data_IF_616453044541
#
_entry.id   IF_616453044541
#
_cell.length_a   1.000
_cell.length_b   1.000
_cell.length_c   1.000
_cell.angle_alpha   90.00
_cell.angle_beta   90.00
_cell.angle_gamma   90.00
#
_symmetry.space_group_name_H-M   'P 1'
#
loop_
_entity.id
_entity.type
_entity.pdbx_description
1 polymer ?
#
# COMPACT_ATOMS: atom_id res chain seq x y z
N UNK A 1 -29.65 -44.32 20.48
CA UNK A 1 -30.54 -44.41 22.17
C UNK A 1 -30.10 -45.37 22.39
N UNK A 2 -29.89 -45.11 23.29
CA UNK A 2 -29.62 -46.48 24.43
C UNK A 2 -30.29 -46.58 25.92
N UNK A 3 -31.06 -46.96 25.74
CA UNK A 3 -31.86 -47.59 26.96
C UNK A 3 -31.78 -48.68 27.99
N UNK A 4 -30.84 -48.55 28.83
CA UNK A 4 -30.26 -49.67 29.05
C UNK A 4 -31.92 -50.19 30.62
N UNK A 5 -32.10 -51.24 30.86
CA UNK A 5 -32.96 -51.49 31.78
C UNK A 5 -31.89 -52.27 32.94
N UNK A 6 -32.44 -52.59 34.30
CA UNK A 6 -31.51 -53.00 35.26
C UNK A 6 -32.44 -54.55 35.14
N UNK A 7 -31.48 -55.35 35.30
CA UNK A 7 -31.96 -56.63 35.61
C UNK A 7 -31.76 -57.45 36.89
N UNK A 8 -33.36 -57.05 37.56
CA UNK A 8 -33.61 -57.62 38.81
C UNK A 8 -34.68 -57.16 39.77
N UNK A 9 -35.68 -58.17 40.17
CA UNK A 9 -36.90 -57.65 41.26
C UNK A 9 -37.82 -56.30 40.92
N UNK A 10 -39.02 -57.33 41.40
CA UNK A 10 -40.25 -57.01 41.42
C UNK A 10 -40.93 -56.31 42.47
N UNK A 11 -42.53 -55.65 42.76
CA UNK A 11 -42.85 -55.02 42.07
C UNK A 11 -43.29 -54.15 42.86
N UNK A 12 -43.67 -52.43 43.51
CA UNK A 12 -44.51 -51.59 43.58
C UNK A 12 -43.90 -50.19 43.97
N UNK A 13 -44.57 -49.66 42.64
CA UNK A 13 -43.74 -48.30 42.71
C UNK A 13 -42.41 -47.46 42.22
N UNK A 14 -42.48 -47.18 40.90
CA UNK A 14 -41.63 -46.29 40.35
C UNK A 14 -42.06 -45.64 39.21
N UNK A 15 -42.42 -44.18 39.47
CA UNK A 15 -42.67 -43.68 38.52
C UNK A 15 -41.52 -43.03 37.51
N UNK A 16 -42.10 -43.44 36.08
CA UNK A 16 -40.74 -42.65 35.11
C UNK A 16 -40.72 -41.40 35.17
N UNK A 17 -39.50 -41.23 36.21
CA UNK A 17 -38.80 -39.51 35.80
C UNK A 17 -38.05 -39.99 34.69
N UNK A 18 -38.66 -39.57 33.80
CA UNK A 18 -37.79 -38.86 32.39
C UNK A 18 -37.68 -37.40 32.79
N UNK A 19 -36.16 -37.00 32.70
CA UNK A 19 -35.31 -36.08 32.71
C UNK A 19 -35.36 -35.10 31.43
N UNK A 20 -36.24 -34.41 31.23
CA UNK A 20 -36.26 -33.37 29.88
C UNK A 20 -34.69 -32.53 30.79
N UNK A 21 -33.80 -32.77 30.23
CA UNK A 21 -32.57 -31.97 30.38
C UNK A 21 -32.75 -30.44 30.59
N UNK A 22 -32.72 -30.16 31.70
CA UNK A 22 -32.88 -28.39 31.75
C UNK A 22 -32.20 -27.53 30.86
N UNK A 23 -32.94 -26.51 29.97
CA UNK A 23 -32.14 -25.48 29.07
C UNK A 23 -33.23 -24.46 28.25
N UNK A 24 -33.15 -23.54 29.12
CA UNK A 24 -34.13 -22.34 28.68
C UNK A 24 -33.99 -22.28 27.57
N UNK A 25 -34.75 -22.55 26.49
CA UNK A 25 -34.45 -22.73 24.45
C UNK A 25 -34.26 -21.29 23.89
N UNK A 26 -34.96 -20.48 24.90
CA UNK A 26 -34.24 -18.99 24.57
C UNK A 26 -32.83 -18.63 25.12
N UNK A 27 -32.30 -19.16 25.67
CA UNK A 27 -30.96 -19.26 25.76
C UNK A 27 -30.10 -19.98 24.50
N UNK A 28 -30.26 -20.80 24.73
CA UNK A 28 -29.85 -22.28 23.12
C UNK A 28 -29.26 -21.41 22.12
N UNK A 29 -30.73 -19.84 21.93
CA UNK A 29 -31.23 -19.63 20.80
C UNK A 29 -29.79 -18.15 20.88
N UNK A 30 -29.91 -17.66 21.88
CA UNK A 30 -29.05 -16.50 21.78
C UNK A 30 -27.93 -16.72 22.08
N UNK A 31 -27.45 -18.23 22.31
CA UNK A 31 -26.16 -18.21 22.14
C UNK A 31 -25.05 -18.84 20.90
N UNK A 32 -26.38 -19.33 20.08
CA UNK A 32 -26.05 -19.92 19.05
C UNK A 32 -25.69 -19.02 17.56
N UNK A 33 -27.38 -17.73 18.26
CA UNK A 33 -27.09 -16.81 16.62
C UNK A 33 -26.52 -15.45 17.32
N UNK A 34 -26.04 -15.20 18.45
CA UNK A 34 -25.22 -14.34 19.05
C UNK A 34 -23.55 -14.21 18.31
N UNK A 35 -22.92 -15.20 18.66
CA UNK A 35 -21.70 -15.56 18.20
C UNK A 35 -21.51 -15.59 16.43
N UNK A 36 -22.54 -15.85 15.87
CA UNK A 36 -23.00 -15.71 14.07
C UNK A 36 -22.66 -14.05 13.84
N UNK A 37 -23.15 -13.58 14.70
CA UNK A 37 -23.54 -12.22 14.28
C UNK A 37 -22.55 -11.46 14.60
N UNK A 38 -21.85 -11.80 15.73
CA UNK A 38 -20.68 -10.76 15.75
C UNK A 38 -19.61 -10.92 15.15
N UNK A 39 -19.23 -12.15 14.54
CA UNK A 39 -18.47 -12.75 13.71
C UNK A 39 -17.93 -12.23 12.11
N UNK A 40 -19.36 -11.91 11.89
CA UNK A 40 -19.43 -10.79 10.13
C UNK A 40 -19.19 -9.58 10.25
N UNK A 41 -19.52 -8.80 11.54
CA UNK A 41 -19.57 -7.64 11.53
C UNK A 41 -17.71 -6.94 11.58
N UNK A 42 -17.09 -7.77 12.20
CA UNK A 42 -15.57 -7.87 12.03
C UNK A 42 -14.58 -7.92 10.62
N UNK A 43 -15.29 -8.80 9.63
CA UNK A 43 -14.59 -8.82 8.43
C UNK A 43 -14.28 -7.25 7.56
N UNK A 44 -15.89 -6.78 7.63
CA UNK A 44 -15.50 -5.52 6.89
C UNK A 44 -15.11 -4.12 7.28
N UNK A 45 -13.87 -4.54 8.37
CA UNK A 45 -13.34 -3.19 9.19
C UNK A 45 -11.68 -3.29 9.03
N UNK A 46 -11.36 -3.68 8.22
CA UNK A 46 -10.05 -3.71 7.95
C UNK A 46 -9.76 -3.66 6.35
N UNK A 47 -10.67 -3.33 5.56
CA UNK A 47 -10.51 -2.91 3.86
C UNK A 47 -9.43 -1.44 4.15
N UNK A 48 -8.13 -1.32 4.23
CA UNK A 48 -7.34 -0.50 4.36
C UNK A 48 -7.36 0.41 2.48
N UNK A 49 -8.19 1.14 2.60
CA UNK A 49 -8.37 1.71 1.23
C UNK A 49 -7.07 2.39 0.55
N UNK A 50 -6.98 2.10 -0.60
CA UNK A 50 -5.42 2.52 -1.37
C UNK A 50 -5.68 3.60 -2.02
N UNK A 51 -5.30 4.68 -2.00
CA UNK A 51 -5.52 5.67 -2.89
C UNK A 51 -4.37 5.93 -3.20
N UNK A 52 -4.75 6.25 -5.17
CA UNK A 52 -3.83 6.16 -6.37
C UNK A 52 -3.77 7.58 -6.18
N UNK A 53 -2.49 8.20 -6.06
CA UNK A 53 -1.97 9.87 -6.54
C UNK A 53 -1.05 9.80 -7.77
N UNK A 54 -1.21 10.42 -8.74
CA UNK A 54 -1.19 10.73 -9.86
C UNK A 54 -0.27 12.03 -10.30
N UNK A 55 0.79 11.85 -10.65
CA UNK A 55 2.04 13.03 -11.02
C UNK A 55 2.93 12.77 -12.12
N UNK A 56 3.87 14.12 -12.64
CA UNK A 56 4.43 14.30 -13.50
C UNK A 56 5.84 13.71 -13.17
N UNK A 57 6.57 13.34 -14.05
CA UNK A 57 7.87 13.19 -14.62
C UNK A 57 8.67 14.31 -15.58
N UNK A 58 8.88 15.06 -15.58
CA UNK A 58 9.79 16.59 -16.12
C UNK A 58 10.89 16.34 -16.64
N UNK A 59 11.46 15.89 -17.99
CA UNK A 59 13.08 15.81 -18.05
C UNK A 59 13.38 17.54 -17.40
N UNK A 60 14.79 17.04 -17.39
CA UNK A 60 15.66 18.42 -16.68
C UNK A 60 17.14 18.01 -17.06
N UNK A 61 17.32 17.05 -17.64
CA UNK A 61 18.66 16.34 -18.47
C UNK A 61 18.79 15.51 -18.96
N UNK A 62 19.61 14.73 -20.17
CA UNK A 62 19.70 13.65 -20.48
C UNK A 62 18.81 13.55 -21.82
N UNK A 63 18.70 12.38 -22.68
CA UNK A 63 18.13 12.42 -23.74
C UNK A 63 16.96 12.95 -24.15
N UNK A 64 15.94 12.89 -22.87
CA UNK A 64 14.71 12.91 -23.29
C UNK A 64 14.53 15.31 -22.88
N UNK A 65 15.69 15.37 -22.71
CA UNK A 65 15.37 16.53 -22.01
C UNK A 65 15.44 17.40 -23.35
N UNK A 66 16.24 16.85 -24.69
CA UNK A 66 17.01 17.41 -25.59
C UNK A 66 15.93 17.16 -26.98
N UNK A 67 14.79 16.46 -26.58
CA UNK A 67 13.47 16.20 -27.41
C UNK A 67 12.67 17.33 -27.40
N UNK A 68 11.99 17.64 -28.95
CA UNK A 68 11.23 18.74 -28.79
C UNK A 68 9.96 17.92 -29.72
N UNK A 69 8.71 18.23 -28.87
CA UNK A 69 8.48 19.01 -27.27
C UNK A 69 8.98 18.30 -26.82
N UNK A 70 9.46 18.70 -25.44
CA UNK A 70 10.21 17.94 -24.24
C UNK A 70 9.12 17.28 -23.96
N UNK A 71 8.87 15.57 -23.88
CA UNK A 71 7.80 14.60 -22.97
C UNK A 71 7.73 14.79 -21.67
N UNK A 72 6.60 15.27 -20.91
CA UNK A 72 6.34 15.20 -19.67
C UNK A 72 5.73 13.24 -19.88
N UNK A 73 6.32 12.61 -18.81
CA UNK A 73 5.72 11.28 -18.35
C UNK A 73 4.52 11.55 -17.55
N UNK A 74 4.15 10.57 -17.15
CA UNK A 74 2.63 10.97 -15.90
C UNK A 74 3.42 9.47 -14.82
N UNK A 75 3.10 9.71 -13.87
CA UNK A 75 3.42 8.52 -12.93
C UNK A 75 2.36 8.44 -12.10
N UNK A 76 2.08 7.06 -11.67
CA UNK A 76 0.87 6.81 -10.58
C UNK A 76 1.44 5.95 -9.72
N UNK A 77 1.41 6.56 -8.22
CA UNK A 77 1.82 5.63 -7.16
C UNK A 77 0.69 5.86 -6.01
N UNK A 78 0.48 4.29 -5.52
CA UNK A 78 -0.51 4.00 -4.44
C UNK A 78 0.03 4.42 -3.57
N UNK A 79 -0.55 4.69 -2.47
CA UNK A 79 -0.52 4.80 -0.99
C UNK A 79 -1.56 4.08 -0.18
N UNK A 80 -0.70 3.29 0.10
CA UNK A 80 -1.19 2.40 1.13
C UNK A 80 -0.55 2.32 2.82
N UNK A 81 0.23 3.21 3.20
CA UNK A 81 0.87 3.53 4.08
C UNK A 81 2.34 4.22 3.89
N UNK A 82 3.28 3.93 4.37
CA UNK A 82 4.33 4.16 4.43
C UNK A 82 5.45 3.77 2.89
N UNK A 83 4.84 2.96 2.17
CA UNK A 83 4.95 2.71 0.85
C UNK A 83 3.82 2.52 0.13
N UNK A 84 4.04 1.54 -1.20
CA UNK A 84 2.79 1.06 -2.10
C UNK A 84 3.68 1.27 -3.68
N UNK A 85 3.31 0.92 -4.43
CA UNK A 85 3.48 0.66 -6.13
C UNK A 85 3.40 2.35 -6.83
N UNK A 86 4.33 2.13 -7.87
CA UNK A 86 4.70 3.20 -8.71
C UNK A 86 4.70 2.40 -10.16
N UNK A 87 3.97 3.08 -11.14
CA UNK A 87 4.17 3.02 -12.36
C UNK A 87 4.22 4.21 -13.01
N UNK A 88 4.68 3.63 -14.47
CA UNK A 88 5.01 5.14 -15.17
C UNK A 88 5.11 4.32 -16.90
N UNK A 89 4.66 5.02 -17.94
CA UNK A 89 5.06 4.59 -18.86
C UNK A 89 6.01 5.85 -20.09
N UNK A 90 6.98 5.45 -20.32
CA UNK A 90 7.69 6.43 -21.23
C UNK A 90 7.36 7.13 -22.15
N UNK A 91 7.60 7.83 -22.80
CA UNK A 91 7.33 8.57 -24.20
C UNK A 91 7.17 7.52 -25.45
N UNK A 92 8.29 6.47 -25.15
CA UNK A 92 8.07 5.85 -26.19
C UNK A 92 7.25 4.45 -26.12
N UNK A 93 6.58 4.93 -25.19
CA UNK A 93 5.36 3.36 -25.12
C UNK A 93 6.07 2.81 -24.19
N UNK A 94 7.11 2.44 -23.11
CA UNK A 94 7.72 1.23 -22.30
C UNK A 94 7.28 1.65 -21.13
N UNK A 95 6.52 0.50 -20.73
CA UNK A 95 5.61 0.48 -19.04
C UNK A 95 6.53 0.10 -18.26
N UNK A 96 6.36 0.62 -17.26
CA UNK A 96 7.66 0.86 -15.79
C UNK A 96 6.55 0.41 -14.88
N UNK A 97 6.84 -0.99 -13.73
CA UNK A 97 6.13 -0.69 -12.74
C UNK A 97 7.60 -1.14 -11.31
N UNK A 98 7.28 -1.06 -10.29
CA UNK A 98 8.01 -0.90 -8.95
C UNK A 98 7.42 -0.64 -7.64
N UNK A 99 7.79 -0.12 -6.68
CA UNK A 99 7.20 0.30 -5.19
C UNK A 99 8.17 1.70 -4.93
N UNK A 100 7.90 2.34 -4.23
CA UNK A 100 8.18 3.55 -3.41
C UNK A 100 7.84 2.79 -1.58
N UNK A 101 8.97 3.75 -0.92
CA UNK A 101 8.62 3.16 0.43
C UNK A 101 9.42 4.93 1.43
N UNK A 102 9.06 5.01 2.44
CA UNK A 102 9.66 6.32 2.93
C UNK A 102 11.05 5.33 3.90
N UNK A 103 12.36 6.57 3.90
CA UNK A 103 13.32 6.51 4.36
C UNK A 103 13.45 6.82 5.48
N UNK A 104 13.74 6.41 6.63
CA UNK A 104 13.91 7.29 7.73
C UNK A 104 15.48 7.64 7.87
N UNK A 105 15.83 8.71 7.78
CA UNK A 105 17.35 8.99 8.20
C UNK A 105 18.27 8.93 6.47
N UNK A 106 17.82 8.38 5.43
CA UNK A 106 18.11 7.97 4.74
C UNK A 106 18.83 9.61 3.88
N UNK A 107 20.13 9.04 3.27
CA UNK A 107 21.43 9.44 2.31
C UNK A 107 20.24 9.57 1.03
N UNK A 108 20.81 10.67 -0.02
CA UNK A 108 20.12 11.14 -0.92
C UNK A 108 20.68 9.91 -1.97
N UNK A 109 19.88 9.52 -2.44
CA UNK A 109 20.64 9.07 -4.19
C UNK A 109 20.70 9.82 -5.03
N UNK A 110 20.16 10.99 -5.43
CA UNK A 110 20.43 12.35 -6.81
C UNK A 110 21.43 13.11 -5.59
N UNK A 111 22.84 13.45 -6.67
CA UNK A 111 23.36 14.71 -5.83
C UNK A 111 22.94 15.88 -6.88
N UNK A 112 23.91 16.88 -6.18
CA UNK A 112 23.70 18.29 -6.88
C UNK A 112 23.90 18.44 -8.41
N UNK A 113 24.92 17.73 -8.71
CA UNK A 113 25.59 17.61 -10.20
C UNK A 113 24.67 16.69 -10.92
N UNK A 114 23.82 16.17 -10.07
CA UNK A 114 22.87 14.98 -11.21
C UNK A 114 21.38 16.08 -11.57
N UNK A 115 21.80 17.70 -10.86
CA UNK A 115 20.30 18.43 -11.22
C UNK A 115 21.06 19.61 -12.14
N UNK A 116 22.20 20.00 -11.86
CA UNK A 116 22.61 21.22 -12.17
C UNK A 116 22.78 20.97 -13.56
N UNK A 117 22.87 20.07 -14.58
CA UNK A 117 23.31 20.34 -15.62
C UNK A 117 22.14 21.56 -16.74
N UNK A 118 21.02 21.99 -16.27
CA UNK A 118 20.41 22.85 -17.29
C UNK A 118 19.53 23.99 -16.15
N UNK A 119 18.22 23.38 -15.39
CA UNK A 119 17.56 24.29 -14.47
C UNK A 119 16.58 23.71 -13.53
N UNK A 120 17.39 22.88 -12.55
CA UNK A 120 17.28 22.12 -11.79
C UNK A 120 18.11 22.34 -10.13
N UNK A 121 18.88 23.77 -10.06
CA UNK A 121 19.79 24.16 -8.96
C UNK A 121 18.85 24.83 -7.64
N UNK A 122 17.81 25.46 -8.12
CA UNK A 122 16.78 25.96 -7.22
C UNK A 122 15.76 25.25 -6.81
N UNK A 123 15.08 23.99 -7.92
CA UNK A 123 14.40 22.68 -7.63
C UNK A 123 15.45 21.85 -6.12
N UNK A 124 16.76 21.94 -6.43
CA UNK A 124 17.77 20.75 -5.93
C UNK A 124 17.98 21.30 -4.29
N UNK A 125 17.65 22.93 -4.57
CA UNK A 125 18.22 24.12 -2.86
C UNK A 125 17.10 23.69 -2.03
N UNK A 126 15.85 23.88 -2.53
CA UNK A 126 14.49 23.73 -2.16
C UNK A 126 14.64 21.99 -1.68
N UNK A 127 14.41 21.21 -2.36
CA UNK A 127 15.07 19.50 -1.61
C UNK A 127 15.65 19.31 -1.15
N UNK A 128 17.09 19.95 -0.77
CA UNK A 128 17.64 19.58 0.18
C UNK A 128 17.38 20.09 1.24
N UNK A 129 16.94 21.13 1.50
CA UNK A 129 16.04 21.77 2.72
C UNK A 129 15.32 20.64 3.22
N UNK A 130 14.99 19.47 2.84
CA UNK A 130 14.04 18.72 3.42
C UNK A 130 14.85 17.48 3.35
N UNK A 131 16.09 17.22 2.93
CA UNK A 131 16.43 15.88 3.26
C UNK A 131 16.96 16.01 4.18
N UNK A 132 16.70 15.12 5.29
CA UNK A 132 16.39 14.84 6.58
C UNK A 132 14.74 14.71 7.11
N UNK A 133 14.26 15.14 6.66
CA UNK A 133 12.61 14.77 6.99
C UNK A 133 12.45 13.43 7.43
N UNK A 134 11.37 12.94 8.31
CA UNK A 134 10.45 11.62 7.80
C UNK A 134 9.73 11.32 6.97
N UNK A 135 9.77 12.34 5.74
CA UNK A 135 8.65 12.14 4.93
C UNK A 135 9.94 11.68 3.67
N UNK A 136 11.12 11.65 3.30
CA UNK A 136 11.95 11.17 2.78
C UNK A 136 10.87 9.89 1.91
N UNK A 137 10.97 9.70 0.82
CA UNK A 137 10.18 8.50 0.33
C UNK A 137 11.87 8.25 -0.77
N UNK A 138 11.86 6.74 -0.95
CA UNK A 138 12.82 6.49 -2.52
C UNK A 138 11.85 5.46 -2.95
N UNK A 139 11.77 5.69 -4.52
CA UNK A 139 11.35 4.61 -5.10
C UNK A 139 12.27 4.43 -6.14
N UNK A 140 11.81 2.72 -6.93
CA UNK A 140 12.81 2.15 -7.82
C UNK A 140 11.72 1.23 -8.68
N UNK A 141 11.89 1.36 -9.98
CA UNK A 141 11.10 1.05 -11.13
C UNK A 141 11.34 -0.16 -12.28
N UNK A 142 11.38 -1.16 -12.37
CA UNK A 142 11.95 -1.45 -13.77
C UNK A 142 11.17 -1.05 -15.23
N UNK A 143 11.55 -1.02 -16.31
CA UNK A 143 10.88 -1.10 -17.55
C UNK A 143 10.89 -2.44 -18.21
N UNK A 144 9.83 -2.86 -19.28
CA UNK A 144 9.60 -3.88 -20.24
C UNK A 144 10.79 -3.90 -20.76
N UNK A 145 11.55 -3.06 -21.33
CA UNK A 145 12.94 -3.18 -22.22
C UNK A 145 14.15 -2.77 -21.47
N UNK A 146 13.78 -3.32 -19.51
CA UNK A 146 15.10 -3.13 -18.77
C UNK A 146 15.69 -1.91 -18.32
N UNK A 147 15.07 -1.27 -18.84
CA UNK A 147 15.67 0.55 -18.23
C UNK A 147 15.54 0.27 -16.79
N UNK A 148 16.18 1.03 -16.20
CA UNK A 148 15.50 1.19 -14.23
C UNK A 148 15.16 2.74 -13.93
N UNK A 149 14.68 2.63 -13.22
CA UNK A 149 14.06 3.91 -12.89
C UNK A 149 14.80 4.16 -11.08
N UNK A 150 15.01 5.09 -10.85
CA UNK A 150 15.01 5.50 -9.50
C UNK A 150 14.12 6.59 -9.08
N UNK A 151 14.01 6.78 -7.80
CA UNK A 151 13.58 8.44 -7.28
C UNK A 151 13.99 8.79 -6.20
N UNK A 152 13.64 9.46 -5.82
CA UNK A 152 13.46 10.19 -4.34
C UNK A 152 12.49 11.55 -4.24
N UNK A 153 11.25 11.40 -3.27
CA UNK A 153 10.21 12.39 -3.19
C UNK A 153 9.89 12.25 -1.48
N UNK A 154 9.27 13.94 -1.57
CA UNK A 154 8.45 13.59 -0.38
C UNK A 154 7.01 13.34 -0.81
N UNK A 155 7.00 12.08 0.74
CA UNK A 155 5.86 11.75 0.82
C UNK A 155 4.71 12.39 1.66
N UNK A 156 3.94 13.70 1.61
CA UNK A 156 3.57 14.31 2.74
C UNK A 156 2.17 14.09 1.94
N UNK A 157 1.20 13.61 3.16
CA UNK A 157 -0.20 13.50 2.88
C UNK A 157 -0.73 14.61 3.24
N UNK A 158 -1.61 14.65 1.28
CA UNK A 158 -2.59 15.98 0.97
C UNK A 158 -1.52 17.12 1.05
N UNK A 159 -0.41 16.99 0.13
CA UNK A 159 -0.01 17.85 -0.76
C UNK A 159 0.97 17.28 -2.18
N UNK A 160 1.08 17.93 -3.01
CA UNK A 160 1.79 17.35 -4.16
C UNK A 160 3.27 17.37 -3.58
N UNK A 161 3.55 16.03 -3.76
CA UNK A 161 4.94 15.47 -3.18
C UNK A 161 6.04 15.96 -4.52
N UNK A 162 7.27 16.88 -4.17
CA UNK A 162 7.91 16.94 -5.15
C UNK A 162 9.49 16.12 -5.04
N UNK A 163 9.98 15.62 -6.20
CA UNK A 163 11.15 14.93 -5.87
C UNK A 163 12.01 15.11 -7.29
N UNK A 164 13.07 13.89 -7.36
CA UNK A 164 13.77 13.84 -8.16
C UNK A 164 13.80 12.40 -9.05
N UNK A 165 14.02 11.93 -10.04
CA UNK A 165 14.21 10.95 -10.35
C UNK A 165 15.03 10.70 -11.47
N UNK A 166 15.55 9.20 -11.41
CA UNK A 166 16.37 9.16 -13.16
C UNK A 166 16.39 7.88 -13.53
N UNK A 167 16.47 7.90 -14.45
CA UNK A 167 16.66 6.39 -15.13
C UNK A 167 18.64 5.77 -15.96
N UNK A 168 18.20 4.49 -15.95
CA UNK A 168 19.70 3.94 -16.18
C UNK A 168 19.87 4.55 -18.04
N UNK A 169 19.36 5.21 -18.33
CA UNK A 169 19.32 5.72 -19.54
C UNK A 169 19.94 7.34 -19.30
N UNK A 170 20.42 7.38 -18.41
CA UNK A 170 21.23 9.33 -17.86
C UNK A 170 20.05 10.55 -18.30
N UNK A 171 18.78 10.01 -18.10
CA UNK A 171 17.64 10.85 -18.20
C UNK A 171 17.44 11.62 -16.42
N UNK A 172 17.22 12.60 -16.18
CA UNK A 172 17.10 13.32 -14.90
C UNK A 172 15.31 13.98 -15.08
N UNK A 173 14.92 13.63 -14.30
CA UNK A 173 13.34 14.28 -14.34
C UNK A 173 13.76 15.29 -12.56
N UNK A 174 12.68 16.12 -13.08
CA UNK A 174 11.50 16.61 -11.61
C UNK A 174 10.07 16.05 -11.35
N UNK A 175 10.13 15.34 -10.26
CA UNK A 175 8.48 14.94 -9.50
C UNK A 175 7.79 15.98 -9.41
N UNK A 176 6.51 16.22 -9.81
CA UNK A 176 4.99 16.78 -8.90
C UNK A 176 4.31 15.57 -9.19
N UNK A 177 3.88 15.07 -7.51
CA UNK A 177 2.30 14.63 -7.68
C UNK A 177 0.98 15.87 -7.18
#
# INVERSE_FOLDING_TARGET
MRCDYPSSLAPTTLERVCKIGDGNMREQLRQKYGSALAAVATIFLTAGCATTDSGTLEPVWGPFSERQPVPVLQIDATISGPGGNISLTTPDGVTCSGTWSRQAGGQPLFSESSVTGGKGLEFYRAWSTYTGSSNLATATATCSDGTRFSAEFLAVRGSPGVGIAGDSNGNVYRITF
#
